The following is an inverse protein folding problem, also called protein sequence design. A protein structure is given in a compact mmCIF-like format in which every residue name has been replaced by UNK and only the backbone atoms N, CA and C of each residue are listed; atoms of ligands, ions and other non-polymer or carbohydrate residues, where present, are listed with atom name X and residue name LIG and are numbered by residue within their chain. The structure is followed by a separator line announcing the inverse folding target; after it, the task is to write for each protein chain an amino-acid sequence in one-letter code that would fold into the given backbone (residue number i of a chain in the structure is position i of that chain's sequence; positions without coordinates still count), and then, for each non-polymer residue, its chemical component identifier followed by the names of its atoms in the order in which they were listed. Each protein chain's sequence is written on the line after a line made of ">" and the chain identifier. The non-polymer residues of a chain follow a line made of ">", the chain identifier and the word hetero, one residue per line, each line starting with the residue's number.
data_IF_982881061559
#
_entry.id   IF_982881061559
#
_cell.length_a   1.000
_cell.length_b   1.000
_cell.length_c   1.000
_cell.angle_alpha   90.00
_cell.angle_beta   90.00
_cell.angle_gamma   90.00
#
_symmetry.space_group_name_H-M   'P 1'
#
loop_
_entity.id
_entity.type
_entity.pdbx_description
1 polymer ?
#
# COMPACT_ATOMS: atom_id res chain seq x y z
N UNK A 1 -18.36 13.03 1.99
CA UNK A 1 -17.35 12.29 2.79
C UNK A 1 -16.43 12.70 2.78
N UNK A 2 -15.21 12.83 4.03
CA UNK A 2 -14.26 13.08 3.05
C UNK A 2 -13.34 11.93 3.59
N UNK A 3 -12.45 10.89 3.22
CA UNK A 3 -11.27 10.05 3.47
C UNK A 3 -10.12 10.97 3.27
N UNK A 4 -8.85 10.35 4.25
CA UNK A 4 -7.41 10.31 4.05
C UNK A 4 -6.82 9.51 3.83
N UNK A 5 -6.06 8.90 2.90
CA UNK A 5 -5.28 7.72 2.82
C UNK A 5 -3.79 8.23 3.17
N UNK A 6 -2.94 7.49 3.52
CA UNK A 6 -1.51 7.42 3.56
C UNK A 6 -1.08 6.47 2.62
N UNK A 7 0.00 6.86 2.02
CA UNK A 7 0.61 5.39 1.16
C UNK A 7 1.96 5.44 1.11
N UNK A 8 2.77 4.28 1.39
CA UNK A 8 4.47 4.26 1.54
C UNK A 8 4.26 3.14 0.36
N UNK A 9 4.95 3.85 -0.44
CA UNK A 9 5.90 2.99 -1.48
C UNK A 9 7.45 3.01 -1.19
N UNK A 10 8.05 1.76 -1.43
CA UNK A 10 9.52 1.57 -1.61
C UNK A 10 9.20 0.71 -2.63
N UNK A 11 10.68 1.48 -4.18
CA UNK A 11 11.48 0.15 -4.81
C UNK A 11 12.40 -0.02 -4.53
N UNK A 12 13.14 -0.49 -4.96
CA UNK A 12 14.89 -0.47 -5.22
C UNK A 12 15.55 0.17 -4.54
N UNK A 13 15.84 1.74 -4.79
CA UNK A 13 16.19 2.31 -4.61
C UNK A 13 15.56 4.10 -4.58
N UNK A 14 14.07 3.52 -4.10
CA UNK A 14 13.22 4.88 -3.73
C UNK A 14 12.51 4.58 -2.76
N UNK A 15 12.49 5.42 -1.67
CA UNK A 15 11.24 5.53 -0.81
C UNK A 15 10.50 6.48 -0.97
N UNK A 16 8.78 6.99 -1.10
CA UNK A 16 7.84 7.17 -1.54
C UNK A 16 7.02 7.62 -0.19
N UNK A 17 6.33 8.82 0.31
CA UNK A 17 4.96 8.66 0.82
C UNK A 17 4.16 9.26 0.15
N UNK A 18 2.90 8.77 0.39
CA UNK A 18 1.67 9.92 -0.39
C UNK A 18 0.44 9.88 0.39
N UNK A 19 0.05 11.13 0.56
CA UNK A 19 -1.31 11.23 1.49
C UNK A 19 -2.60 11.84 -0.05
N UNK A 20 -3.03 11.19 0.03
CA UNK A 20 -4.18 11.56 -0.49
C UNK A 20 -5.71 11.68 -0.19
N UNK A 21 -6.18 12.69 -0.47
CA UNK A 21 -8.19 12.93 -0.31
C UNK A 21 -8.91 12.13 -0.56
N UNK A 22 -9.89 11.57 -0.64
CA UNK A 22 -11.14 10.90 -1.37
C UNK A 22 -12.08 11.90 -1.04
N UNK A 23 -13.12 12.08 -1.80
CA UNK A 23 -14.38 12.79 -1.42
C UNK A 23 -15.52 11.89 -1.98
N UNK A 24 -16.45 11.42 -1.31
CA UNK A 24 -17.64 10.83 -1.34
C UNK A 24 -18.88 11.86 -1.79
N UNK A 25 -19.51 11.58 -2.22
CA UNK A 25 -21.18 11.81 -2.22
C UNK A 25 -22.12 11.21 -1.22
N UNK A 26 -21.90 10.22 -0.19
CA UNK A 26 -22.61 9.77 0.60
C UNK A 26 -21.18 9.17 1.45
N UNK A 27 -22.06 9.23 2.66
CA UNK A 27 -21.20 8.49 3.73
C UNK A 27 -20.82 6.78 3.52
N UNK A 28 -20.11 6.53 3.48
CA UNK A 28 -19.58 4.88 3.69
C UNK A 28 -20.12 4.08 4.63
N UNK A 29 -20.89 2.99 4.36
CA UNK A 29 -20.99 2.02 5.53
C UNK A 29 -19.92 1.02 5.10
N UNK A 30 -18.59 1.46 6.16
CA UNK A 30 -17.70 0.46 6.09
C UNK A 30 -18.06 -0.82 7.20
N UNK A 31 -17.70 -1.86 7.03
CA UNK A 31 -18.01 -2.85 7.92
C UNK A 31 -16.90 -2.49 8.86
N UNK A 32 -17.80 -2.72 10.40
CA UNK A 32 -16.13 -2.72 11.48
C UNK A 32 -15.98 -3.98 11.75
N UNK A 33 -14.42 -3.55 10.88
CA UNK A 33 -13.44 -4.82 11.25
C UNK A 33 -12.78 -4.71 12.56
N UNK A 34 -12.71 -5.18 13.17
CA UNK A 34 -12.02 -5.59 14.77
C UNK A 34 -10.64 -6.35 14.17
N UNK A 35 -9.76 -5.06 14.20
CA UNK A 35 -8.67 -5.54 13.78
C UNK A 35 -7.75 -5.95 15.03
N UNK A 36 -8.28 -5.54 16.11
CA UNK A 36 -7.69 -6.38 17.45
C UNK A 36 -7.38 -8.68 17.34
N UNK A 37 -8.37 -9.02 16.37
CA UNK A 37 -8.19 -9.98 16.24
C UNK A 37 -7.39 -10.66 15.36
N UNK A 38 -6.13 -9.59 14.05
CA UNK A 38 -5.86 -10.54 12.93
C UNK A 38 -4.31 -11.10 13.46
N UNK A 39 -3.72 -12.26 14.21
CA UNK A 39 -3.24 -13.06 14.45
C UNK A 39 -2.30 -13.68 13.56
N UNK A 40 -3.01 -13.51 12.06
CA UNK A 40 -2.43 -13.47 10.93
C UNK A 40 -0.65 -13.17 10.48
N UNK A 41 -0.16 -12.47 10.93
CA UNK A 41 1.32 -12.47 10.52
C UNK A 41 2.08 -13.59 11.01
N UNK A 42 1.99 -14.61 11.11
CA UNK A 42 2.60 -16.13 11.25
C UNK A 42 2.83 -16.55 9.70
N UNK A 43 3.30 -16.82 9.02
CA UNK A 43 3.46 -17.55 7.98
C UNK A 43 3.39 -18.93 7.99
N UNK A 44 1.92 -19.71 7.74
CA UNK A 44 1.66 -21.31 7.60
C UNK A 44 3.28 -21.73 7.36
N UNK A 45 3.90 -22.57 8.41
CA UNK A 45 5.32 -23.39 8.08
C UNK A 45 4.19 -24.42 7.23
N UNK A 46 5.01 -24.78 5.90
CA UNK A 46 4.91 -25.42 5.00
C UNK A 46 3.26 -25.69 4.14
N UNK A 47 4.29 -24.83 2.98
CA UNK A 47 3.33 -25.15 1.10
C UNK A 47 4.81 -24.78 0.29
N UNK A 48 4.94 -26.04 -0.51
CA UNK A 48 6.16 -25.92 -1.14
C UNK A 48 5.66 -25.17 -2.53
N UNK A 49 6.14 -24.94 -3.29
CA UNK A 49 6.11 -24.00 -4.50
C UNK A 49 5.77 -24.86 -5.90
N UNK A 50 4.86 -25.98 -5.50
CA UNK A 50 4.24 -26.71 -6.68
C UNK A 50 2.97 -26.99 -6.59
N UNK A 51 2.31 -26.39 -5.22
CA UNK A 51 0.61 -26.91 -5.32
C UNK A 51 0.06 -25.38 -5.76
N UNK A 52 0.41 -24.16 -6.83
CA UNK A 52 0.02 -22.89 -6.64
C UNK A 52 -0.32 -22.41 -8.27
N UNK A 53 -0.04 -23.71 -8.64
CA UNK A 53 -0.17 -23.28 -10.34
C UNK A 53 -1.41 -24.40 -11.06
N UNK A 54 -2.37 -24.79 -10.49
CA UNK A 54 -3.74 -25.30 -10.91
C UNK A 54 -5.08 -25.10 -10.06
N UNK A 55 -5.86 -24.96 -11.53
CA UNK A 55 -7.39 -24.88 -10.54
C UNK A 55 -7.76 -22.99 -10.43
N UNK A 56 -8.65 -22.23 -10.93
CA UNK A 56 -9.63 -22.96 -11.51
C UNK A 56 -10.22 -22.78 -13.30
N UNK A 57 -10.13 -23.63 -13.84
CA UNK A 57 -11.46 -22.66 -14.84
C UNK A 57 -12.89 -23.53 -14.24
N UNK A 58 -13.84 -22.30 -14.04
CA UNK A 58 -15.11 -22.86 -13.93
C UNK A 58 -15.86 -22.21 -14.83
N UNK A 59 -16.62 -22.68 -15.34
CA UNK A 59 -17.67 -22.69 -16.53
C UNK A 59 -18.74 -21.18 -16.48
N UNK A 60 -18.99 -21.32 -17.88
CA UNK A 60 -20.73 -20.07 -18.08
C UNK A 60 -21.75 -20.71 -17.77
N UNK A 61 -22.32 -20.03 -16.89
CA UNK A 61 -23.75 -19.96 -17.22
C UNK A 61 -24.73 -19.73 -15.98
N UNK A 62 -25.35 -18.80 -15.70
CA UNK A 62 -26.72 -18.46 -14.79
C UNK A 62 -26.98 -17.10 -15.24
N UNK A 63 -27.50 -16.38 -15.33
CA UNK A 63 -28.82 -15.98 -15.58
C UNK A 63 -28.88 -14.88 -14.36
N UNK A 64 -28.76 -13.32 -14.84
CA UNK A 64 -29.52 -12.04 -14.23
C UNK A 64 -30.32 -12.39 -13.51
N UNK A 65 -29.63 -11.54 -11.83
CA UNK A 65 -30.42 -11.45 -11.07
C UNK A 65 -30.17 -9.94 -10.32
N UNK A 66 -30.54 -8.99 -10.56
CA UNK A 66 -30.38 -7.45 -10.35
C UNK A 66 -29.69 -7.26 -8.79
N UNK A 67 -28.68 -6.97 -8.36
CA UNK A 67 -27.90 -7.08 -7.19
C UNK A 67 -26.64 -6.39 -7.11
N UNK A 68 -26.78 -5.03 -7.02
CA UNK A 68 -25.88 -4.31 -6.04
C UNK A 68 -24.62 -4.31 -6.50
N UNK A 69 -24.37 -3.29 -7.72
CA UNK A 69 -23.18 -2.32 -7.79
C UNK A 69 -23.26 -1.79 -6.67
N UNK A 70 -22.29 -1.84 -5.38
CA UNK A 70 -21.74 -0.33 -5.09
C UNK A 70 -20.89 -0.15 -5.16
N UNK A 71 -20.16 0.44 -6.40
CA UNK A 71 -19.37 0.81 -6.35
C UNK A 71 -19.34 2.10 -5.53
N UNK A 72 -18.86 2.70 -4.16
CA UNK A 72 -18.39 3.37 -3.73
C UNK A 72 -16.88 4.15 -4.05
N UNK A 73 -17.41 4.44 -5.59
CA UNK A 73 -15.95 5.22 -6.20
C UNK A 73 -16.28 6.91 -5.47
N UNK A 74 -14.80 7.52 -5.27
CA UNK A 74 -15.46 8.44 -4.99
C UNK A 74 -15.52 9.77 -5.77
N UNK A 75 -16.14 10.68 -5.71
CA UNK A 75 -16.58 11.88 -6.71
C UNK A 75 -15.57 12.16 -7.28
N UNK A 76 -14.32 13.02 -6.07
CA UNK A 76 -12.70 13.79 -5.86
C UNK A 76 -12.20 12.67 -5.57
N UNK A 77 -11.12 12.81 -6.46
CA UNK A 77 -9.35 12.55 -5.63
C UNK A 77 -8.80 13.56 -5.76
N UNK A 78 -8.15 14.26 -4.90
CA UNK A 78 -6.85 14.73 -4.82
C UNK A 78 -5.59 14.33 -3.92
N UNK A 79 -4.48 14.59 -4.62
CA UNK A 79 -3.02 14.35 -4.15
C UNK A 79 -2.08 15.67 -3.40
N UNK A 80 -2.48 15.22 -1.64
CA UNK A 80 -1.78 16.61 -1.16
C UNK A 80 -0.85 16.60 -0.88
N UNK A 81 -0.01 15.38 -0.78
CA UNK A 81 1.48 15.29 -0.57
C UNK A 81 2.15 14.06 -1.51
N UNK A 82 3.38 14.19 -2.21
CA UNK A 82 3.73 13.15 -2.74
C UNK A 82 5.40 13.20 -2.44
N UNK A 83 6.09 12.72 -1.32
CA UNK A 83 7.21 12.99 -1.00
C UNK A 83 8.26 12.16 -0.91
N UNK A 84 9.22 12.23 -1.85
CA UNK A 84 10.42 11.30 -2.55
C UNK A 84 11.92 10.87 -1.61
N UNK A 85 12.43 9.94 -1.38
CA UNK A 85 14.04 9.98 -1.57
C UNK A 85 14.38 8.92 -2.26
N UNK A 86 15.45 9.35 -3.30
CA UNK A 86 16.26 8.41 -3.90
C UNK A 86 17.35 8.04 -3.04
N UNK A 87 17.52 6.58 -2.99
CA UNK A 87 18.93 6.49 -2.94
C UNK A 87 20.26 6.51 -3.80
N UNK A 88 21.35 6.97 -3.96
CA UNK A 88 22.43 7.15 -5.23
C UNK A 88 23.08 6.32 -5.08
N UNK A 89 23.87 5.03 -4.95
CA UNK A 89 25.18 4.46 -5.00
C UNK A 89 26.25 4.91 -5.77
N UNK A 90 27.22 5.13 -5.61
CA UNK A 90 28.84 5.53 -6.16
C UNK A 90 28.75 5.38 -7.46
N UNK A 91 29.24 5.79 -8.68
CA UNK A 91 29.55 5.32 -9.60
C UNK A 91 30.42 4.26 -9.83
N UNK A 92 29.96 3.00 -10.78
CA UNK A 92 29.87 1.62 -10.72
C UNK A 92 29.20 0.87 -10.18
N UNK A 93 28.91 1.28 -9.19
CA UNK A 93 28.11 0.48 -8.05
C UNK A 93 26.71 0.40 -8.35
N UNK A 94 26.02 -0.74 -8.00
CA UNK A 94 24.54 -1.18 -8.09
C UNK A 94 23.75 -0.63 -6.73
N UNK A 95 22.93 -0.90 -6.97
CA UNK A 95 21.64 -0.78 -5.50
C UNK A 95 21.64 -1.86 -4.96
N UNK A 96 22.69 -1.37 -3.82
CA UNK A 96 22.79 -3.14 -2.96
C UNK A 96 21.02 -3.08 -2.02
N UNK A 97 21.17 -4.10 -2.01
CA UNK A 97 19.36 -4.42 -0.72
C UNK A 97 20.25 -4.21 0.67
N UNK A 98 20.98 -4.00 0.70
CA UNK A 98 21.54 -4.13 2.31
C UNK A 98 21.31 -2.69 2.38
N UNK A 99 22.04 -1.95 2.00
CA UNK A 99 22.59 -0.33 1.62
C UNK A 99 20.91 0.03 1.24
N UNK A 100 20.25 0.03 0.49
CA UNK A 100 18.91 0.42 0.08
C UNK A 100 17.95 0.50 1.40
N UNK A 101 17.68 -0.86 2.09
CA UNK A 101 16.93 -0.95 2.98
C UNK A 101 17.65 0.26 4.11
N UNK A 102 19.11 0.29 4.47
CA UNK A 102 19.32 0.74 5.47
C UNK A 102 19.14 2.59 5.22
N UNK A 103 19.02 2.84 3.74
CA UNK A 103 18.92 4.43 3.64
C UNK A 103 17.43 4.46 3.30
N UNK A 104 16.20 3.52 3.42
CA UNK A 104 14.52 3.60 3.80
C UNK A 104 14.79 3.62 5.32
N UNK A 105 15.29 2.87 5.88
CA UNK A 105 14.60 2.89 7.65
C UNK A 105 15.17 4.17 7.81
N UNK A 106 16.41 4.75 7.73
CA UNK A 106 16.89 5.92 7.94
C UNK A 106 16.05 7.32 7.48
N UNK A 107 15.65 7.02 6.53
CA UNK A 107 14.76 8.40 5.66
C UNK A 107 13.19 7.85 6.15
N UNK A 108 12.55 7.14 6.53
CA UNK A 108 11.11 6.63 6.56
C UNK A 108 10.61 7.85 7.35
N UNK A 109 10.99 8.14 8.59
CA UNK A 109 10.19 9.13 9.87
C UNK A 109 10.74 10.35 9.04
N UNK A 110 11.49 10.82 8.72
CA UNK A 110 11.81 11.96 7.94
C UNK A 110 10.86 12.46 6.82
N UNK A 111 10.61 11.30 6.57
CA UNK A 111 9.45 11.25 4.96
C UNK A 111 8.21 11.29 5.38
N UNK A 112 7.80 10.92 6.10
CA UNK A 112 6.30 11.04 6.98
C UNK A 112 6.32 12.11 7.24
N UNK A 113 6.96 12.91 8.59
CA UNK A 113 7.07 14.23 9.02
C UNK A 113 6.85 15.50 8.18
N UNK A 114 7.95 15.28 6.67
CA UNK A 114 7.56 15.75 5.56
C UNK A 114 6.28 15.66 4.72
N UNK A 115 5.77 14.69 4.54
CA UNK A 115 4.53 14.41 3.70
C UNK A 115 3.22 14.82 4.59
N UNK A 116 3.27 14.96 6.09
CA UNK A 116 1.93 15.58 6.88
C UNK A 116 2.17 16.92 6.55
N UNK A 117 3.50 17.53 6.93
CA UNK A 117 3.32 19.08 7.09
C UNK A 117 2.98 19.45 5.61
N UNK A 118 3.63 18.46 4.38
CA UNK A 118 3.67 19.14 3.12
C UNK A 118 1.45 19.52 2.65
N UNK A 119 1.05 18.48 3.16
CA UNK A 119 -0.40 17.83 3.47
C UNK A 119 -0.79 19.00 3.90
N UNK A 120 -0.52 19.32 5.15
CA UNK A 120 -1.47 20.05 6.29
C UNK A 120 -2.09 19.30 7.02
N UNK A 121 -1.93 18.17 7.04
CA UNK A 121 -2.80 16.92 8.14
C UNK A 121 -1.80 16.14 9.57
N UNK A 122 -3.04 16.20 9.84
CA UNK A 122 -2.38 14.85 11.67
C UNK A 122 -2.42 13.99 11.11
N UNK A 123 -1.79 12.98 11.86
CA UNK A 123 -2.21 11.70 11.79
C UNK A 123 -3.54 11.25 12.46
N UNK A 124 -3.96 12.06 13.21
CA UNK A 124 -5.16 11.53 13.73
C UNK A 124 -6.49 11.55 12.62
N UNK A 125 -6.25 12.23 11.80
CA UNK A 125 -6.98 12.84 10.26
C UNK A 125 -7.00 11.36 9.51
N UNK A 126 -5.70 10.61 9.32
CA UNK A 126 -6.03 9.57 8.44
C UNK A 126 -6.57 8.54 8.85
N UNK A 127 -7.44 7.95 7.98
CA UNK A 127 -8.29 6.88 7.86
C UNK A 127 -7.81 5.68 7.63
N UNK A 128 -6.82 5.52 6.85
CA UNK A 128 -6.21 4.33 6.19
C UNK A 128 -4.47 4.43 6.24
N UNK A 129 -3.93 3.42 6.04
CA UNK A 129 -2.35 3.04 5.67
C UNK A 129 -2.53 2.03 4.70
N UNK A 130 -2.30 2.52 3.35
CA UNK A 130 -1.75 1.49 2.14
C UNK A 130 0.06 1.39 2.00
N UNK A 131 0.46 0.10 1.90
CA UNK A 131 1.37 -0.01 1.65
C UNK A 131 1.81 -1.00 0.54
N UNK A 132 3.43 -0.74 0.08
CA UNK A 132 3.65 -1.88 -1.18
C UNK A 132 3.64 -3.36 -0.43
N UNK A 133 2.92 -4.44 -0.54
CA UNK A 133 3.10 -5.37 0.18
C UNK A 133 3.71 -6.65 -0.62
N UNK A 134 5.29 -6.86 -1.05
CA UNK A 134 5.74 -7.77 -2.43
C UNK A 134 6.95 -7.04 -2.69
N UNK A 135 7.08 -8.60 -3.52
CA UNK A 135 8.76 -8.71 -4.14
C UNK A 135 9.66 -7.60 -4.49
N UNK A 136 10.43 -6.84 -4.03
CA UNK A 136 11.67 -6.69 -4.46
C UNK A 136 12.57 -7.28 -5.11
N UNK A 137 12.30 -8.19 -6.21
CA UNK A 137 13.79 -8.59 -6.48
C UNK A 137 15.03 -8.78 -6.38
N UNK A 138 15.50 -9.55 -5.45
CA UNK A 138 17.21 -9.55 -5.28
C UNK A 138 17.23 -10.89 -5.06
N UNK A 139 17.38 -11.88 -6.30
CA UNK A 139 18.29 -12.89 -6.52
C UNK A 139 19.15 -12.53 -6.66
N UNK A 140 20.08 -12.96 -6.21
CA UNK A 140 21.25 -13.33 -6.58
C UNK A 140 22.21 -13.53 -5.51
N UNK A 141 22.41 -14.67 -4.35
CA UNK A 141 23.89 -15.39 -3.98
C UNK A 141 23.77 -16.81 -4.60
#
# INVERSE_FOLDING_TARGET
>A
MKLLTIGFEGSANKLGIGIVQHEFSSPISLPSVDYSKDDTQALPENITIEDLEAEESIEQDIENDSQTIFVNEPVDVKVLSNVRVTYNPPAGEGFLPKDTAAHHRSHILPLLKKALIDANVSMSDINAVCYTKGFLFFEFF
#
